data_IF_623436684062
#
_entry.id   IF_623436684062
#
_cell.length_a   1.000
_cell.length_b   1.000
_cell.length_c   1.000
_cell.angle_alpha   90.00
_cell.angle_beta   90.00
_cell.angle_gamma   90.00
#
_symmetry.space_group_name_H-M   'P 1'
#
loop_
_entity.id
_entity.type
_entity.pdbx_description
1 polymer ?
#
# COMPACT_ATOMS: atom_id res chain seq x y z
N UNK A 1 -23.97 37.97 -4.77
CA UNK A 1 -23.34 37.41 -3.94
C UNK A 1 -23.25 36.01 -4.92
N UNK A 2 -22.89 35.53 -6.16
CA UNK A 2 -23.50 34.20 -6.91
C UNK A 2 -21.87 33.62 -7.17
N UNK A 3 -21.89 32.02 -6.29
CA UNK A 3 -20.85 31.51 -6.59
C UNK A 3 -21.95 30.41 -7.32
N UNK A 4 -20.81 29.95 -8.21
CA UNK A 4 -21.29 29.19 -9.61
C UNK A 4 -21.22 27.48 -9.49
N UNK A 5 -22.28 26.86 -10.00
CA UNK A 5 -22.15 25.71 -10.03
C UNK A 5 -21.43 25.19 -10.95
N UNK A 6 -20.36 24.85 -10.54
CA UNK A 6 -19.47 23.79 -11.04
C UNK A 6 -18.18 22.32 -10.67
N UNK A 7 -18.93 21.66 -9.94
CA UNK A 7 -18.45 20.33 -9.76
C UNK A 7 -20.05 19.54 -10.27
N UNK A 8 -19.40 18.70 -11.12
CA UNK A 8 -20.32 17.42 -11.67
C UNK A 8 -20.08 16.70 -12.56
N UNK A 9 -18.35 17.23 -13.94
CA UNK A 9 -18.38 16.89 -14.94
C UNK A 9 -16.84 16.83 -15.16
N UNK A 10 -16.21 15.59 -14.61
CA UNK A 10 -14.97 15.76 -15.09
C UNK A 10 -14.79 14.39 -14.53
N UNK A 11 -15.60 13.19 -14.49
CA UNK A 11 -15.35 11.76 -14.13
C UNK A 11 -15.59 10.55 -14.88
N UNK A 12 -14.99 11.15 -16.67
CA UNK A 12 -15.77 10.34 -17.67
C UNK A 12 -14.51 10.24 -18.93
N UNK A 13 -13.09 11.00 -18.75
CA UNK A 13 -12.74 11.18 -20.15
C UNK A 13 -10.83 10.50 -19.81
N UNK A 14 -10.67 9.61 -19.03
CA UNK A 14 -9.14 9.14 -19.41
C UNK A 14 -9.04 8.07 -19.43
N UNK A 15 -9.30 7.63 -20.54
CA UNK A 15 -9.24 6.19 -20.95
C UNK A 15 -9.19 6.58 -22.25
N UNK A 16 -7.91 6.20 -23.23
CA UNK A 16 -7.16 6.51 -24.67
C UNK A 16 -6.62 8.04 -24.95
N UNK A 17 -5.02 7.69 -24.47
CA UNK A 17 -4.20 7.74 -25.26
C UNK A 17 -2.75 8.21 -24.74
N UNK A 18 -1.64 6.90 -24.65
CA UNK A 18 -0.09 7.67 -24.74
C UNK A 18 0.66 6.02 -25.22
N UNK A 19 0.69 5.69 -26.58
CA UNK A 19 1.65 5.32 -27.36
C UNK A 19 2.67 6.29 -27.67
N UNK A 20 3.56 6.29 -26.34
CA UNK A 20 4.65 6.76 -26.11
C UNK A 20 5.78 6.28 -25.18
N UNK A 21 6.80 5.32 -26.19
CA UNK A 21 8.00 4.65 -25.50
C UNK A 21 8.14 4.96 -24.19
N UNK A 22 7.47 4.07 -23.11
CA UNK A 22 8.13 3.90 -21.67
C UNK A 22 8.75 2.98 -21.36
N UNK A 23 10.07 3.13 -20.95
CA UNK A 23 11.35 1.91 -20.86
C UNK A 23 10.69 0.62 -19.43
N UNK A 24 10.01 -0.79 -20.02
CA UNK A 24 9.99 -1.74 -19.81
C UNK A 24 9.53 -2.03 -18.58
N UNK A 25 9.18 -1.48 -18.07
CA UNK A 25 8.40 -2.13 -16.01
C UNK A 25 7.09 -1.66 -16.35
N UNK A 26 6.33 -1.40 -17.66
CA UNK A 26 5.10 -1.32 -17.21
C UNK A 26 4.38 -2.90 -17.64
N UNK A 27 4.96 -3.90 -17.33
CA UNK A 27 4.29 -5.44 -17.49
C UNK A 27 3.64 -5.72 -16.41
N UNK A 28 2.43 -5.84 -16.13
CA UNK A 28 1.52 -6.08 -14.29
C UNK A 28 1.84 -7.19 -14.18
N UNK A 29 2.95 -7.60 -13.58
CA UNK A 29 3.30 -8.67 -13.25
C UNK A 29 3.90 -8.49 -11.69
N UNK A 30 3.51 -8.78 -10.76
CA UNK A 30 3.36 -8.35 -8.84
C UNK A 30 5.30 -8.45 -9.17
N UNK A 31 5.82 -7.91 -8.68
CA UNK A 31 7.32 -7.84 -7.96
C UNK A 31 7.62 -9.17 -6.86
N UNK A 32 8.55 -9.27 -6.86
CA UNK A 32 9.03 -10.52 -5.85
C UNK A 32 8.47 -10.74 -4.31
N UNK A 33 8.79 -9.23 -4.21
CA UNK A 33 8.63 -9.05 -2.60
C UNK A 33 6.94 -9.32 -2.29
N UNK A 34 6.29 -8.37 -3.53
CA UNK A 34 4.53 -8.35 -3.28
C UNK A 34 4.30 -9.56 -3.20
N UNK A 35 5.08 -10.45 -4.54
CA UNK A 35 4.65 -12.08 -4.13
C UNK A 35 4.80 -12.89 -2.86
N UNK A 36 5.69 -12.36 -2.51
CA UNK A 36 5.94 -13.24 -1.00
C UNK A 36 5.57 -13.22 -0.03
N UNK A 37 4.92 -11.89 -0.08
CA UNK A 37 4.78 -11.23 1.25
C UNK A 37 3.10 -11.40 1.13
N UNK A 38 2.64 -11.16 -0.27
CA UNK A 38 1.25 -11.99 -0.39
C UNK A 38 0.82 -13.50 0.04
N UNK A 39 2.18 -14.20 -0.34
CA UNK A 39 1.75 -15.59 0.30
C UNK A 39 1.65 -15.56 2.17
N UNK A 40 3.05 -15.03 2.82
CA UNK A 40 2.91 -14.79 4.10
C UNK A 40 1.44 -14.07 4.73
N UNK A 41 0.78 -12.83 3.92
CA UNK A 41 -0.31 -12.39 4.25
C UNK A 41 -1.75 -13.63 3.62
N UNK A 42 -1.66 -14.43 3.51
CA UNK A 42 -2.69 -15.18 2.70
C UNK A 42 -2.61 -16.64 3.78
N UNK A 43 -1.03 -16.99 4.14
CA UNK A 43 -1.27 -17.71 5.50
C UNK A 43 -2.25 -17.49 6.39
N UNK A 44 -1.21 -16.24 6.95
CA UNK A 44 -1.74 -15.49 8.36
C UNK A 44 -3.13 -14.67 8.58
N UNK A 45 -3.06 -13.85 7.58
CA UNK A 45 -4.27 -13.11 7.67
C UNK A 45 -5.94 -13.53 7.48
N UNK A 46 -6.10 -14.70 6.96
CA UNK A 46 -7.55 -14.55 6.42
C UNK A 46 -8.39 -15.18 6.96
N UNK A 47 -9.51 -14.36 7.52
CA UNK A 47 -10.23 -14.42 8.99
C UNK A 47 -9.81 -14.30 10.36
N UNK A 48 -8.95 -13.24 10.51
CA UNK A 48 -7.88 -12.97 11.26
C UNK A 48 -7.01 -11.94 11.60
N UNK A 49 -7.53 -11.01 10.55
CA UNK A 49 -6.83 -9.77 10.54
C UNK A 49 -6.37 -9.36 11.65
N UNK A 50 -6.71 -8.98 12.95
CA UNK A 50 -6.49 -8.69 14.19
C UNK A 50 -5.78 -9.23 15.24
N UNK A 51 -5.15 -10.26 14.55
CA UNK A 51 -4.24 -10.79 15.69
C UNK A 51 -2.68 -10.64 15.20
N UNK A 52 -2.26 -10.81 16.37
CA UNK A 52 -0.84 -10.81 16.20
C UNK A 52 0.11 -11.08 15.10
N UNK A 53 -0.11 -12.56 15.12
CA UNK A 53 0.81 -12.79 13.64
C UNK A 53 0.37 -12.26 12.11
N UNK A 54 -1.17 -11.92 12.23
CA UNK A 54 -1.45 -11.11 10.76
C UNK A 54 -0.24 -9.58 10.93
N UNK A 55 -1.06 -9.25 11.98
CA UNK A 55 -0.22 -7.68 12.11
C UNK A 55 1.45 -7.24 12.11
N UNK A 56 1.98 -8.59 12.44
CA UNK A 56 3.26 -8.59 12.19
C UNK A 56 3.58 -8.83 10.75
N UNK A 57 3.15 -9.51 9.83
CA UNK A 57 3.53 -10.18 8.18
C UNK A 57 2.97 -8.58 7.62
N UNK A 58 1.72 -8.03 7.74
CA UNK A 58 1.39 -6.69 7.54
C UNK A 58 2.70 -5.57 7.58
N UNK A 59 2.69 -5.62 9.25
CA UNK A 59 4.14 -4.72 9.36
C UNK A 59 5.73 -4.68 8.33
N UNK A 60 5.84 -6.26 8.43
CA UNK A 60 7.20 -6.87 7.54
C UNK A 60 7.52 -6.39 6.68
N UNK A 61 5.65 -7.01 5.47
CA UNK A 61 5.70 -6.21 4.43
C UNK A 61 5.60 -4.71 3.91
N UNK A 62 5.17 -3.89 4.59
CA UNK A 62 5.19 -2.72 4.85
C UNK A 62 6.23 -2.24 5.57
N UNK A 63 7.67 -2.13 5.84
CA UNK A 63 9.10 -2.00 6.14
C UNK A 63 9.96 -2.32 4.63
N UNK A 64 9.69 -3.55 4.03
CA UNK A 64 10.26 -3.64 2.93
C UNK A 64 9.78 -2.97 2.13
N UNK A 65 8.39 -2.55 1.56
CA UNK A 65 8.16 -1.72 0.78
C UNK A 65 8.41 -0.06 1.42
N UNK A 66 7.97 0.41 2.48
CA UNK A 66 9.08 1.65 2.60
C UNK A 66 9.92 1.78 2.26
N UNK A 67 10.93 0.52 2.76
CA UNK A 67 12.66 0.37 2.57
C UNK A 67 12.61 1.12 1.21
N UNK A 68 12.44 0.46 0.43
CA UNK A 68 12.29 0.14 -1.01
C UNK A 68 11.77 1.61 -1.90
N UNK A 69 11.01 1.87 -1.62
CA UNK A 69 10.30 3.40 -1.70
C UNK A 69 10.94 4.31 -1.04
N UNK A 70 11.39 4.65 -0.43
CA UNK A 70 12.29 5.58 0.35
C UNK A 70 13.61 5.36 0.02
N UNK A 71 14.81 4.52 -0.68
CA UNK A 71 15.55 4.29 -0.95
C UNK A 71 15.36 5.03 -2.74
N UNK A 72 13.98 4.74 -3.63
CA UNK A 72 13.98 4.97 -4.74
C UNK A 72 13.99 6.93 -4.68
N UNK A 73 12.90 7.12 -3.98
CA UNK A 73 13.38 8.48 -3.51
C UNK A 73 14.39 9.41 -3.11
N UNK A 74 14.93 8.64 -2.27
CA UNK A 74 16.37 9.53 -2.14
C UNK A 74 17.51 9.26 -3.52
N UNK A 75 17.23 8.29 -4.26
CA UNK A 75 18.00 7.96 -5.44
C UNK A 75 17.81 9.26 -6.69
N UNK A 76 16.27 9.40 -6.20
CA UNK A 76 15.94 10.53 -7.26
C UNK A 76 16.31 11.87 -7.02
N UNK A 77 17.07 11.96 -5.73
CA UNK A 77 16.96 13.62 -5.11
C UNK A 77 15.98 14.01 -4.50
N UNK A 78 14.96 13.25 -3.73
CA UNK A 78 13.65 13.45 -3.38
C UNK A 78 13.55 13.36 -1.43
N UNK A 79 14.88 13.76 -1.32
CA UNK A 79 15.29 13.74 0.40
C UNK A 79 14.28 14.08 1.13
N UNK A 80 13.71 14.80 1.37
CA UNK A 80 12.66 15.23 2.01
C UNK A 80 11.05 14.56 1.83
N UNK A 81 11.06 13.59 0.61
CA UNK A 81 9.90 12.69 0.81
C UNK A 81 10.38 12.18 0.95
N UNK A 82 11.89 11.56 1.13
CA UNK A 82 11.84 10.51 1.38
C UNK A 82 11.96 10.13 3.20
N UNK A 83 12.15 11.18 4.20
CA UNK A 83 12.21 11.76 5.12
C UNK A 83 10.63 11.86 6.02
N UNK A 84 9.76 12.03 4.65
CA UNK A 84 8.45 11.96 5.44
C UNK A 84 7.97 10.98 5.12
N UNK A 85 8.15 9.99 4.45
CA UNK A 85 7.69 8.78 4.20
C UNK A 85 8.19 7.74 5.55
N UNK A 86 9.61 8.10 5.91
CA UNK A 86 10.24 7.46 7.39
C UNK A 86 9.48 8.02 8.45
N UNK A 87 8.98 9.10 8.43
CA UNK A 87 8.52 9.51 9.82
C UNK A 87 6.69 8.97 9.88
N UNK A 88 6.10 9.03 8.50
CA UNK A 88 4.79 8.66 8.73
C UNK A 88 4.83 7.38 8.76
N UNK A 89 5.64 6.32 8.14
CA UNK A 89 5.47 5.21 8.32
C UNK A 89 6.13 4.36 9.40
N UNK A 90 6.83 4.80 10.24
CA UNK A 90 7.10 4.52 11.13
C UNK A 90 6.49 3.36 12.44
N UNK A 91 5.64 4.00 12.54
CA UNK A 91 4.86 3.26 13.48
C UNK A 91 4.04 2.03 13.20
N UNK A 92 3.95 1.87 11.49
CA UNK A 92 3.46 1.00 10.47
C UNK A 92 4.36 -0.58 10.55
N UNK A 93 5.55 -0.35 10.97
CA UNK A 93 6.67 -1.15 11.07
C UNK A 93 6.87 -1.52 12.53
N UNK A 94 6.02 -0.94 13.46
CA UNK A 94 6.48 -1.61 14.88
C UNK A 94 6.03 -2.63 15.16
N UNK A 95 4.89 -3.44 14.57
CA UNK A 95 4.85 -4.91 14.19
C UNK A 95 5.53 -6.31 14.20
N UNK A 96 7.24 -5.38 13.68
CA UNK A 96 8.21 -6.02 13.91
C UNK A 96 8.63 -6.51 15.35
N UNK A 97 8.75 -5.62 15.73
CA UNK A 97 9.84 -5.24 17.01
C UNK A 97 8.80 -5.70 18.06
N UNK A 98 7.22 -6.03 18.02
CA UNK A 98 6.52 -6.10 19.24
C UNK A 98 4.58 -6.46 19.15
N UNK A 99 3.96 -6.97 20.51
CA UNK A 99 2.32 -7.18 19.62
C UNK A 99 1.88 -5.52 20.12
N UNK A 100 1.13 -5.07 19.40
CA UNK A 100 0.50 -3.94 19.27
C UNK A 100 -0.92 -3.90 19.28
N UNK A 101 -1.70 -3.79 19.98
CA UNK A 101 -4.02 -3.88 19.70
C UNK A 101 -3.79 -3.43 18.14
N UNK A 102 -4.94 -4.08 17.30
CA UNK A 102 -5.03 -4.41 16.15
C UNK A 102 -5.58 -2.73 15.89
N UNK A 103 -6.48 -1.86 16.79
CA UNK A 103 -6.47 -0.64 16.39
C UNK A 103 -5.81 0.26 16.17
N UNK A 104 -4.67 0.23 16.45
CA UNK A 104 -3.05 1.21 16.78
C UNK A 104 -2.52 0.84 15.39
N UNK A 105 -2.45 -0.48 15.05
CA UNK A 105 -1.85 -0.91 13.73
C UNK A 105 -2.73 -0.58 12.53
N UNK A 106 -3.98 -0.99 12.28
CA UNK A 106 -4.65 -0.41 11.72
C UNK A 106 -4.67 1.24 11.13
N UNK A 107 -4.35 2.08 12.00
CA UNK A 107 -4.36 3.61 12.48
C UNK A 107 -2.94 3.78 11.69
N UNK A 108 -1.63 2.76 12.13
CA UNK A 108 -0.58 3.44 11.48
C UNK A 108 -0.10 2.55 10.10
N UNK A 109 -0.85 2.00 9.55
CA UNK A 109 -0.96 1.68 8.30
C UNK A 109 -1.91 2.25 6.99
N UNK A 110 -2.83 3.11 8.02
CA UNK A 110 -4.27 3.65 7.02
C UNK A 110 -3.17 4.85 6.82
N UNK A 111 -2.02 5.68 8.41
CA UNK A 111 -1.16 6.66 8.16
C UNK A 111 -0.01 6.32 6.89
N UNK A 112 0.53 5.61 6.61
CA UNK A 112 1.57 5.27 6.11
C UNK A 112 1.06 4.90 4.58
N UNK A 113 0.11 4.03 4.47
CA UNK A 113 -1.24 4.09 3.27
C UNK A 113 -0.88 5.34 2.46
N UNK A 114 -1.87 6.57 2.94
CA UNK A 114 -2.21 8.05 2.45
C UNK A 114 -0.63 9.07 2.63
N UNK A 115 0.18 8.67 3.44
CA UNK A 115 1.47 9.27 2.61
C UNK A 115 2.26 8.73 1.77
N UNK A 116 1.86 7.32 1.37
CA UNK A 116 2.51 7.04 0.09
C UNK A 116 2.03 6.95 -0.75
N UNK A 117 0.42 7.51 -0.70
CA UNK A 117 -0.33 7.87 -2.14
C UNK A 117 -0.19 9.37 -2.25
N UNK A 118 0.13 10.40 -1.02
CA UNK A 118 0.28 12.02 -1.16
C UNK A 118 1.66 12.09 -2.15
N UNK A 119 3.29 10.99 -1.73
CA UNK A 119 3.87 11.43 -2.09
C UNK A 119 4.30 11.13 -3.27
N UNK A 120 3.23 9.73 -3.88
CA UNK A 120 3.69 9.45 -4.93
C UNK A 120 2.65 10.38 -5.97
N UNK A 121 1.51 11.52 -5.40
CA UNK A 121 1.19 12.39 -6.60
C UNK A 121 2.02 13.56 -6.46
N UNK A 122 3.18 14.02 -5.10
CA UNK A 122 3.49 14.97 -5.36
C UNK A 122 5.02 14.72 -5.99
N UNK A 123 5.80 13.75 -5.91
CA UNK A 123 6.92 13.45 -6.39
C UNK A 123 6.83 12.87 -8.18
N UNK A 124 5.61 12.09 -8.41
CA UNK A 124 5.88 11.64 -9.67
C UNK A 124 6.59 10.72 -9.67
N UNK A 125 7.07 9.93 -8.55
CA UNK A 125 7.66 8.36 -8.66
C UNK A 125 6.87 7.56 -7.49
N UNK A 126 6.50 6.53 -8.19
CA UNK A 126 5.39 5.22 -7.81
C UNK A 126 6.13 4.16 -6.63
N UNK A 127 5.76 4.33 -5.65
CA UNK A 127 6.07 2.99 -5.26
C UNK A 127 5.68 1.48 -5.63
N UNK A 128 6.06 0.35 -5.85
CA UNK A 128 5.60 -0.95 -5.75
C UNK A 128 3.87 -0.53 -5.74
N UNK A 129 3.16 -1.02 -6.82
CA UNK A 129 2.01 -0.77 -6.66
C UNK A 129 1.17 -2.17 -6.06
N UNK A 130 1.89 -3.11 -6.97
CA UNK A 130 1.60 -4.87 -5.62
C UNK A 130 1.93 -4.78 -4.63
N UNK A 131 2.93 -4.38 -3.99
CA UNK A 131 3.06 -4.46 -2.89
C UNK A 131 2.07 -3.23 -1.99
N UNK A 132 1.93 -1.88 -2.49
CA UNK A 132 1.12 -0.81 -1.98
C UNK A 132 -0.36 -1.59 -1.96
N UNK A 133 -0.69 -2.19 -2.69
CA UNK A 133 -2.21 -2.89 -2.69
C UNK A 133 -1.97 -4.02 -1.45
N UNK A 134 -1.08 -4.54 -0.68
CA UNK A 134 -0.99 -5.40 0.15
C UNK A 134 -1.64 -4.59 1.11
N UNK A 135 -0.96 -3.50 1.25
CA UNK A 135 -1.24 -2.46 2.44
C UNK A 135 -2.48 -1.60 2.64
N UNK A 136 -3.00 -1.48 1.36
CA UNK A 136 -4.08 -1.10 0.96
C UNK A 136 -5.24 -1.76 1.57
N UNK A 137 -5.00 -3.41 0.57
CA UNK A 137 -6.14 -4.74 0.51
C UNK A 137 -5.83 -4.94 2.50
N UNK A 138 -4.64 -5.29 3.27
CA UNK A 138 -4.69 -5.08 5.14
C UNK A 138 -5.52 -4.15 5.97
N UNK A 139 -5.66 -2.89 5.36
CA UNK A 139 -6.28 -1.69 5.49
C UNK A 139 -7.60 -1.99 5.80
N UNK A 140 -7.97 -2.25 4.88
CA UNK A 140 -9.96 -2.61 4.35
C UNK A 140 -9.95 -3.56 5.32
N UNK A 141 -9.60 -4.50 5.26
CA UNK A 141 -9.92 -5.52 6.08
C UNK A 141 -9.86 -5.65 7.57
N UNK A 142 -8.69 -4.84 8.34
CA UNK A 142 -9.04 -4.45 9.34
C UNK A 142 -10.14 -3.54 9.48
N UNK A 143 -10.81 -2.37 8.58
CA UNK A 143 -11.79 -1.82 8.78
C UNK A 143 -13.09 -2.91 8.76
N UNK A 144 -12.97 -3.91 8.42
CA UNK A 144 -15.03 -4.68 8.16
C UNK A 144 -15.32 -4.32 6.82
N UNK A 145 -14.02 -3.85 5.61
CA UNK A 145 -14.96 -3.32 5.07
C UNK A 145 -15.18 -4.65 4.11
N UNK A 146 -16.51 -4.00 3.12
CA UNK A 146 -16.97 -5.42 2.21
C UNK A 146 -15.87 -5.98 1.15
N UNK A 147 -15.16 -5.37 0.63
CA UNK A 147 -14.15 -5.57 -0.03
C UNK A 147 -12.97 -6.88 0.16
N UNK A 148 -13.15 -6.72 1.81
CA UNK A 148 -12.19 -8.00 2.44
C UNK A 148 -12.36 -8.90 2.19
N UNK A 149 -13.66 -9.58 1.82
CA UNK A 149 -13.90 -11.29 1.04
C UNK A 149 -13.45 -11.31 -0.32
N UNK A 150 -13.33 -10.51 -1.26
CA UNK A 150 -12.56 -11.09 -2.01
C UNK A 150 -11.03 -11.09 -2.20
N UNK A 151 -10.89 -9.88 -1.37
CA UNK A 151 -8.93 -9.40 -0.67
C UNK A 151 -8.56 -11.07 -0.55
N UNK A 152 -9.12 -11.40 0.75
CA UNK A 152 -8.77 -12.94 1.35
C UNK A 152 -9.22 -14.13 0.39
N UNK A 153 -10.09 -14.32 -0.65
CA UNK A 153 -9.66 -15.30 -1.37
C UNK A 153 -8.84 -15.01 -2.25
N UNK A 154 -8.16 -13.93 -2.83
CA UNK A 154 -7.14 -13.44 -3.44
C UNK A 154 -5.75 -14.38 -3.13
N UNK A 155 -5.18 -13.68 -1.33
CA UNK A 155 -4.58 -13.95 -0.90
C UNK A 155 -4.33 -15.63 -0.26
N UNK A 156 -5.25 -15.99 0.09
CA UNK A 156 -5.50 -17.76 0.41
C UNK A 156 -4.93 -18.49 -1.18
N UNK A 157 -5.11 -17.86 -2.63
CA UNK A 157 -4.73 -18.76 -3.42
C UNK A 157 -3.42 -18.34 -3.77
N UNK A 158 -3.28 -17.32 -2.97
CA UNK A 158 -1.58 -16.74 -3.03
C UNK A 158 -0.69 -18.28 -2.77
N UNK A 159 -1.25 -18.08 -1.06
CA UNK A 159 -0.73 -19.21 -0.48
C UNK A 159 -0.75 -20.37 -0.20
N UNK A 160 -1.74 -21.16 -1.09
CA UNK A 160 -1.68 -22.56 -1.82
C UNK A 160 -0.96 -22.64 -2.96
N UNK A 161 -0.05 -21.75 -3.43
CA UNK A 161 0.79 -22.25 -4.44
C UNK A 161 2.45 -22.31 -4.08
#
# INVERSE_FOLDING_TARGET
MTFSFIKKTALTVVMLQALAIVPAHATGAASEDALTFGQLLGEYCPGQWESAHCLKAVSQSNMVMVSNYGAALQESGKKQAAEQLKQHCAASTAGTEGDYPAYAMKSAFTECANTIGDLAGQTNLKPDLSHYQLLVGATMCLDGAAECAPIEKTLRQLAGR
#
